data_IF_401397176205
#
_entry.id   IF_401397176205
#
_cell.length_a   1.000
_cell.length_b   1.000
_cell.length_c   1.000
_cell.angle_alpha   90.00
_cell.angle_beta   90.00
_cell.angle_gamma   90.00
#
_symmetry.space_group_name_H-M   'P 1'
#
loop_
_entity.id
_entity.type
_entity.pdbx_description
1 polymer ?
#
# COMPACT_ATOMS: atom_id res chain seq x y z
N UNK A 1 15.32 41.08 -5.93
CA UNK A 1 15.77 39.54 -5.59
C UNK A 1 14.50 38.66 -6.62
N UNK A 2 15.96 38.03 -7.15
CA UNK A 2 15.60 37.21 -8.05
C UNK A 2 15.14 35.65 -7.79
N UNK A 3 13.54 35.37 -7.33
CA UNK A 3 13.10 34.20 -6.79
C UNK A 3 12.92 33.17 -7.89
N UNK A 4 14.50 32.77 -8.40
CA UNK A 4 14.79 31.62 -8.93
C UNK A 4 14.12 30.49 -7.98
N UNK A 5 12.91 30.00 -8.59
CA UNK A 5 12.03 28.51 -7.91
C UNK A 5 13.83 27.76 -8.33
N UNK A 6 14.68 27.44 -7.36
CA UNK A 6 15.63 26.27 -7.50
C UNK A 6 14.71 25.06 -7.34
N UNK A 7 14.97 24.53 -8.42
CA UNK A 7 14.20 23.14 -8.36
C UNK A 7 14.36 22.12 -7.57
N UNK A 8 13.66 22.18 -6.37
CA UNK A 8 14.35 21.32 -5.21
C UNK A 8 14.83 20.24 -4.87
N UNK A 9 15.33 19.43 -5.89
CA UNK A 9 16.01 18.34 -6.17
C UNK A 9 16.49 18.59 -7.31
N UNK A 10 17.94 18.69 -7.08
CA UNK A 10 19.17 18.55 -7.95
C UNK A 10 19.17 17.08 -8.94
N UNK A 11 19.04 16.40 -8.51
CA UNK A 11 19.47 14.96 -9.22
C UNK A 11 17.54 14.76 -10.12
N UNK A 12 16.75 14.99 -10.10
CA UNK A 12 15.65 15.10 -11.01
C UNK A 12 16.26 16.00 -11.86
N UNK A 13 16.62 16.89 -11.95
CA UNK A 13 17.14 18.13 -12.91
C UNK A 13 18.18 16.98 -13.69
N UNK A 14 19.25 16.38 -12.64
CA UNK A 14 20.28 15.92 -13.59
C UNK A 14 20.07 15.20 -14.13
N UNK A 15 18.78 14.27 -14.10
CA UNK A 15 18.06 12.70 -15.06
C UNK A 15 17.31 13.65 -15.99
N UNK A 16 16.55 14.83 -15.82
CA UNK A 16 16.01 15.26 -16.98
C UNK A 16 16.87 15.49 -17.84
N UNK A 17 17.77 16.31 -17.63
CA UNK A 17 19.24 16.99 -18.33
C UNK A 17 19.49 15.56 -19.39
N UNK A 18 20.12 14.38 -18.21
CA UNK A 18 20.43 13.46 -19.12
C UNK A 18 19.42 12.63 -20.41
N UNK A 19 18.01 12.70 -19.99
CA UNK A 19 17.20 12.35 -20.71
C UNK A 19 17.29 13.24 -22.03
N UNK A 20 17.23 14.69 -22.19
CA UNK A 20 16.99 15.76 -23.19
C UNK A 20 18.13 15.67 -23.48
N UNK A 21 19.27 15.11 -23.08
CA UNK A 21 20.72 14.85 -23.89
C UNK A 21 21.69 16.71 -23.67
N UNK A 22 21.16 17.41 -22.16
CA UNK A 22 21.42 18.36 -21.91
C UNK A 22 22.80 18.04 -20.98
N UNK A 23 24.02 19.13 -21.22
CA UNK A 23 24.70 18.60 -19.97
C UNK A 23 24.50 19.08 -18.36
N UNK A 24 24.58 18.64 -17.62
CA UNK A 24 24.33 19.13 -16.51
C UNK A 24 25.13 19.96 -15.90
N UNK A 25 24.76 20.95 -14.86
CA UNK A 25 26.11 22.22 -14.48
C UNK A 25 25.85 22.08 -13.08
N UNK A 26 25.07 21.43 -12.62
CA UNK A 26 25.37 21.29 -10.70
C UNK A 26 26.71 20.66 -10.55
N UNK A 27 27.22 21.49 -9.38
CA UNK A 27 28.27 20.91 -8.64
C UNK A 27 27.94 19.59 -8.31
N UNK A 28 28.74 19.03 -8.34
CA UNK A 28 28.32 16.95 -7.43
C UNK A 28 28.83 17.57 -6.05
N UNK A 29 27.95 17.65 -4.87
CA UNK A 29 27.67 18.24 -3.70
C UNK A 29 28.63 17.34 -3.46
N UNK A 30 30.03 17.89 -2.74
CA UNK A 30 30.97 16.85 -1.88
C UNK A 30 30.09 16.72 -0.65
N UNK A 31 30.00 15.27 -0.71
CA UNK A 31 29.44 15.15 1.05
C UNK A 31 30.31 15.79 1.85
N UNK A 32 30.38 16.58 2.46
CA UNK A 32 31.12 16.93 3.62
C UNK A 32 31.11 16.10 4.38
N UNK A 33 32.45 15.49 4.49
CA UNK A 33 32.75 14.31 5.60
C UNK A 33 33.13 15.02 7.09
N UNK A 34 32.16 16.19 7.28
CA UNK A 34 32.26 16.27 8.69
C UNK A 34 31.15 15.28 9.54
N UNK A 35 32.36 14.24 10.01
CA UNK A 35 32.19 13.50 11.79
C UNK A 35 30.76 13.58 12.17
N UNK A 36 29.83 13.19 12.18
CA UNK A 36 28.41 13.65 12.41
C UNK A 36 28.88 14.30 14.49
N UNK A 37 28.30 15.26 14.40
CA UNK A 37 29.00 15.76 16.68
C UNK A 37 28.13 14.56 16.73
N UNK A 38 28.98 13.95 17.73
CA UNK A 38 29.11 12.71 18.41
C UNK A 38 27.91 13.44 20.03
N UNK A 39 26.43 12.76 19.15
CA UNK A 39 25.48 12.63 20.43
C UNK A 39 26.10 12.24 22.10
N UNK A 40 25.69 12.79 22.32
CA UNK A 40 26.55 12.13 23.86
C UNK A 40 25.84 10.88 24.15
N UNK A 41 26.40 9.89 24.62
CA UNK A 41 26.08 8.51 25.30
C UNK A 41 24.50 8.60 25.93
N UNK A 42 23.89 8.50 25.60
CA UNK A 42 22.30 7.78 26.26
C UNK A 42 22.63 6.72 27.08
N UNK A 43 22.89 7.43 28.66
CA UNK A 43 22.73 6.12 29.31
C UNK A 43 21.68 4.89 29.19
N UNK A 44 22.79 3.89 28.79
CA UNK A 44 21.86 2.41 28.75
C UNK A 44 20.73 2.13 30.03
N UNK A 45 19.35 2.44 30.14
CA UNK A 45 18.61 2.19 30.98
C UNK A 45 17.17 2.84 30.87
N UNK A 46 16.23 1.92 30.03
CA UNK A 46 15.17 1.94 30.89
C UNK A 46 14.23 2.11 29.03
N UNK A 47 13.02 1.31 29.28
CA UNK A 47 11.83 1.67 28.11
C UNK A 47 11.97 2.86 27.48
N UNK A 48 12.83 3.47 26.38
CA UNK A 48 12.31 4.77 25.80
C UNK A 48 11.31 4.72 25.60
N UNK A 49 10.38 5.82 25.65
CA UNK A 49 8.97 6.23 24.58
C UNK A 49 9.88 6.97 23.72
N UNK A 50 9.63 6.26 22.60
CA UNK A 50 9.66 7.00 21.21
C UNK A 50 9.09 8.15 20.80
N UNK A 51 9.16 9.33 20.29
CA UNK A 51 8.20 10.10 19.71
C UNK A 51 8.74 10.05 18.08
N UNK A 52 7.40 9.78 17.22
CA UNK A 52 7.56 9.03 16.16
C UNK A 52 6.36 9.76 15.07
N UNK A 53 7.10 10.45 14.12
CA UNK A 53 6.80 10.87 12.78
C UNK A 53 6.34 10.10 11.68
N UNK A 54 4.77 9.78 11.89
CA UNK A 54 4.93 9.03 10.33
C UNK A 54 3.70 10.11 9.11
N UNK A 55 4.27 9.71 7.84
CA UNK A 55 3.76 11.07 7.30
C UNK A 55 3.81 10.46 5.90
N UNK A 56 2.71 11.02 5.21
CA UNK A 56 2.28 10.52 3.85
C UNK A 56 1.91 11.60 2.83
N UNK A 57 2.08 11.91 1.59
CA UNK A 57 1.96 12.34 1.10
C UNK A 57 0.61 12.68 0.52
N UNK A 58 -0.24 11.12 0.59
CA UNK A 58 -1.64 11.83 -0.01
C UNK A 58 -2.34 11.79 1.38
N UNK A 59 -3.68 11.68 0.93
CA UNK A 59 -4.87 12.47 2.34
C UNK A 59 -5.09 11.51 3.12
N UNK A 60 -5.24 11.91 4.74
CA UNK A 60 -5.36 10.94 5.69
C UNK A 60 -6.13 11.31 6.69
N UNK A 61 -7.62 11.32 7.14
CA UNK A 61 -8.01 9.34 6.96
C UNK A 61 -8.59 9.60 5.77
N UNK A 62 -8.30 8.29 4.87
CA UNK A 62 -9.42 8.02 3.66
C UNK A 62 -9.72 6.82 4.01
N UNK A 63 -10.80 6.02 2.68
CA UNK A 63 -11.31 4.93 2.69
C UNK A 63 -9.98 4.08 1.70
N UNK A 64 -9.36 2.90 2.12
CA UNK A 64 -7.86 2.32 1.32
C UNK A 64 -7.24 1.97 2.53
N UNK A 65 -6.44 1.15 1.85
CA UNK A 65 -5.52 0.30 2.35
C UNK A 65 -4.41 0.93 2.90
N UNK A 66 -3.62 2.10 2.60
CA UNK A 66 -2.40 2.75 3.17
C UNK A 66 -3.38 3.20 4.15
N UNK A 67 -4.36 4.36 4.54
CA UNK A 67 -5.23 4.75 5.38
C UNK A 67 -5.66 3.88 7.16
N UNK A 68 -5.79 2.92 6.79
CA UNK A 68 -5.91 1.59 7.66
C UNK A 68 -5.08 1.04 8.37
N UNK A 69 -3.51 1.03 7.18
CA UNK A 69 -2.43 0.89 7.69
C UNK A 69 -1.66 1.64 8.57
N UNK A 70 -1.91 2.73 8.27
CA UNK A 70 -1.31 3.78 9.22
C UNK A 70 -2.11 4.27 10.32
N UNK A 71 -3.29 4.26 10.19
CA UNK A 71 -4.39 4.00 11.95
C UNK A 71 -4.06 2.88 12.31
N UNK A 72 -3.69 1.57 12.08
CA UNK A 72 -3.61 0.48 12.84
C UNK A 72 -2.23 0.69 13.45
N UNK A 73 -1.14 1.18 12.59
CA UNK A 73 0.27 1.32 13.25
C UNK A 73 0.50 2.07 14.27
N UNK A 74 -0.08 3.42 14.08
CA UNK A 74 -0.55 4.60 15.12
C UNK A 74 -1.31 4.00 16.05
N UNK A 75 -1.64 3.29 16.08
CA UNK A 75 -2.99 2.70 17.11
C UNK A 75 -2.79 1.56 18.23
N UNK A 76 -1.91 1.15 17.38
CA UNK A 76 -0.76 0.00 17.91
C UNK A 76 0.63 0.35 18.69
N UNK A 77 1.42 1.61 17.96
CA UNK A 77 2.32 2.21 18.64
C UNK A 77 2.30 3.32 19.40
N UNK A 78 0.91 3.74 19.84
CA UNK A 78 0.38 4.46 21.12
C UNK A 78 0.31 3.65 22.21
N UNK A 79 -0.36 2.68 21.67
CA UNK A 79 -0.89 1.33 22.69
C UNK A 79 0.52 0.78 23.71
N UNK A 80 1.62 1.21 23.05
CA UNK A 80 2.53 0.42 23.88
C UNK A 80 2.86 1.66 24.61
N UNK A 81 2.89 3.08 24.45
CA UNK A 81 3.55 3.92 25.50
C UNK A 81 4.18 5.39 24.36
N UNK A 82 4.19 4.73 22.85
CA UNK A 82 4.92 5.67 22.21
C UNK A 82 4.16 7.40 21.63
N UNK A 83 4.70 8.56 21.33
CA UNK A 83 4.49 9.29 20.72
C UNK A 83 4.55 9.44 19.32
N UNK A 84 3.25 9.57 18.91
CA UNK A 84 3.03 9.41 17.64
C UNK A 84 2.19 10.36 16.69
N UNK A 85 2.66 11.02 15.64
CA UNK A 85 1.98 12.39 14.73
C UNK A 85 2.20 11.42 13.78
N UNK A 86 0.49 11.80 12.86
CA UNK A 86 0.57 11.49 11.56
C UNK A 86 0.54 12.98 10.72
N UNK A 87 1.52 13.26 9.56
CA UNK A 87 0.74 14.11 8.75
C UNK A 87 0.30 13.81 7.39
N UNK A 88 -0.40 14.90 7.03
CA UNK A 88 -0.99 14.58 5.40
C UNK A 88 -1.35 15.56 4.91
N UNK A 89 -1.76 15.73 3.64
CA UNK A 89 -1.55 17.34 2.85
C UNK A 89 -3.00 17.77 3.28
N UNK A 90 -3.74 17.01 3.92
CA UNK A 90 -4.80 17.37 3.95
C UNK A 90 -5.34 17.86 5.68
N UNK A 91 -4.18 18.21 6.10
CA UNK A 91 -4.13 18.41 7.53
C UNK A 91 -3.98 20.07 7.57
N UNK A 92 -3.28 20.70 5.80
CA UNK A 92 -3.23 21.69 6.06
C UNK A 92 -4.24 23.05 5.87
N UNK A 93 -4.03 24.10 5.60
CA UNK A 93 -5.59 24.81 5.57
C UNK A 93 -5.63 25.70 3.94
N UNK A 94 -6.24 24.82 3.62
CA UNK A 94 -6.59 25.07 1.82
C UNK A 94 -6.29 26.73 1.11
N UNK A 95 -6.63 27.50 1.81
CA UNK A 95 -5.80 28.42 1.58
C UNK A 95 -4.47 29.02 1.42
N UNK A 96 -3.92 28.26 2.71
CA UNK A 96 -2.65 27.86 2.43
C UNK A 96 -1.88 27.53 1.16
N UNK A 97 -2.43 26.02 1.14
CA UNK A 97 -2.37 24.91 0.13
C UNK A 97 -2.59 25.91 -1.41
N UNK A 98 -3.55 26.63 -1.38
CA UNK A 98 -4.03 27.25 -2.51
C UNK A 98 -2.99 28.05 -3.27
N UNK A 99 -1.98 28.99 -2.16
CA UNK A 99 -1.35 30.31 -2.19
C UNK A 99 -0.17 29.69 -2.70
N UNK A 100 0.33 28.56 -1.89
CA UNK A 100 1.76 27.81 -2.63
C UNK A 100 1.21 27.39 -3.91
N UNK A 101 0.36 26.50 -4.37
CA UNK A 101 0.06 26.12 -5.91
C UNK A 101 0.05 27.71 -6.54
N UNK A 102 -0.51 28.22 -6.40
CA UNK A 102 -0.55 29.71 -7.35
C UNK A 102 0.40 29.99 -7.65
N UNK A 103 1.57 30.32 -6.52
CA UNK A 103 2.70 30.69 -6.40
C UNK A 103 4.12 30.11 -7.32
N UNK A 104 3.92 28.96 -7.31
CA UNK A 104 4.60 27.87 -7.73
C UNK A 104 4.42 27.31 -9.40
N UNK A 105 3.11 27.47 -9.27
CA UNK A 105 2.78 27.09 -10.97
C UNK A 105 3.54 27.60 -11.97
N UNK A 106 3.33 29.26 -12.51
CA UNK A 106 3.89 30.12 -13.43
C UNK A 106 5.51 29.35 -13.87
N UNK A 107 6.32 29.55 -12.38
CA UNK A 107 7.82 29.53 -12.33
C UNK A 107 7.72 27.95 -12.59
N UNK A 108 7.85 26.97 -12.82
CA UNK A 108 8.03 25.65 -12.74
C UNK A 108 7.00 25.70 -14.15
N UNK A 109 6.48 25.98 -15.08
CA UNK A 109 6.07 26.20 -16.54
C UNK A 109 7.62 26.79 -17.23
N UNK A 110 7.41 28.19 -16.43
CA UNK A 110 8.66 28.74 -17.00
C UNK A 110 10.22 28.23 -17.09
N UNK A 111 10.54 27.67 -15.82
CA UNK A 111 11.57 26.44 -15.64
C UNK A 111 11.86 25.81 -16.77
N UNK A 112 10.97 24.65 -16.56
CA UNK A 112 10.53 23.30 -18.06
C UNK A 112 10.78 23.90 -19.47
N UNK A 113 9.69 24.78 -19.65
CA UNK A 113 10.10 25.65 -21.04
C UNK A 113 11.07 25.99 -21.47
N UNK A 114 12.12 26.74 -20.71
CA UNK A 114 13.25 27.28 -20.97
C UNK A 114 14.51 26.43 -21.09
N UNK A 115 14.56 25.19 -20.23
CA UNK A 115 15.55 24.44 -20.09
C UNK A 115 15.23 23.22 -21.22
N UNK A 116 13.66 22.69 -21.07
CA UNK A 116 13.71 21.81 -22.18
C UNK A 116 12.82 21.74 -23.31
N UNK A 117 12.57 22.89 -23.48
CA UNK A 117 11.56 23.49 -24.60
C UNK A 117 9.90 22.93 -24.22
N UNK A 118 10.33 21.74 -24.27
CA UNK A 118 8.50 20.81 -23.65
C UNK A 118 8.84 20.24 -22.49
N UNK A 119 7.71 20.19 -21.89
CA UNK A 119 7.82 19.65 -20.36
C UNK A 119 6.16 18.17 -20.37
N UNK A 120 6.03 17.07 -19.31
CA UNK A 120 5.09 16.43 -19.48
C UNK A 120 4.35 16.91 -18.37
N UNK A 121 3.24 17.30 -18.89
CA UNK A 121 1.79 17.53 -17.56
C UNK A 121 1.63 17.43 -16.51
N UNK A 122 1.93 15.91 -16.49
CA UNK A 122 2.53 14.63 -15.59
C UNK A 122 3.46 15.08 -14.31
N UNK A 123 4.62 15.50 -15.18
CA UNK A 123 5.80 15.51 -14.22
C UNK A 123 5.81 16.97 -13.64
N UNK A 124 4.94 18.07 -14.29
CA UNK A 124 4.78 19.26 -13.56
C UNK A 124 3.80 19.63 -12.72
N UNK A 125 2.91 18.42 -12.56
CA UNK A 125 1.80 18.49 -11.96
C UNK A 125 2.10 17.40 -10.72
N UNK A 126 2.72 16.80 -10.54
CA UNK A 126 3.56 15.84 -9.65
C UNK A 126 4.71 16.69 -9.08
N UNK A 127 5.38 17.73 -9.56
CA UNK A 127 6.75 18.70 -9.18
C UNK A 127 5.22 19.82 -8.30
N UNK A 128 4.07 20.20 -8.49
CA UNK A 128 3.80 20.80 -8.34
C UNK A 128 3.38 20.54 -6.45
N UNK A 129 2.17 19.09 -7.24
CA UNK A 129 2.12 18.74 -5.73
C UNK A 129 3.10 18.53 -4.46
N UNK A 130 4.27 18.19 -5.26
CA UNK A 130 5.49 17.59 -4.67
C UNK A 130 6.14 19.03 -3.57
N UNK A 131 6.11 20.03 -4.57
CA UNK A 131 6.57 21.26 -3.73
C UNK A 131 5.66 22.33 -2.63
N UNK A 132 4.58 22.11 -2.75
CA UNK A 132 3.32 22.56 -2.24
C UNK A 132 2.82 21.68 -0.97
N UNK A 133 3.89 20.20 -0.77
CA UNK A 133 3.64 19.35 0.37
C UNK A 133 4.87 19.57 1.61
N UNK A 134 6.07 19.82 0.19
CA UNK A 134 7.37 19.70 0.87
C UNK A 134 7.19 21.43 2.03
N UNK A 135 6.60 22.77 1.20
CA UNK A 135 6.37 23.86 1.99
C UNK A 135 5.35 23.51 2.84
N UNK A 136 4.78 22.66 3.64
CA UNK A 136 3.98 22.50 4.43
C UNK A 136 4.95 21.94 5.41
N UNK A 137 5.49 20.77 5.28
CA UNK A 137 6.59 19.74 5.99
C UNK A 137 7.33 20.84 6.36
N UNK A 138 8.00 21.45 5.81
CA UNK A 138 9.20 22.71 6.32
C UNK A 138 8.40 23.41 7.76
N UNK A 139 7.48 23.48 7.55
CA UNK A 139 7.19 23.84 9.25
C UNK A 139 6.36 22.88 10.11
N UNK A 140 7.26 21.70 10.16
CA UNK A 140 7.30 20.45 11.49
C UNK A 140 8.57 21.05 11.68
N UNK A 141 8.91 20.85 13.30
CA UNK A 141 10.15 20.52 13.77
C UNK A 141 10.35 19.49 14.15
N UNK A 142 11.18 19.22 13.05
CA UNK A 142 11.41 17.54 12.89
C UNK A 142 12.39 17.09 13.83
N UNK A 143 13.16 18.20 14.82
CA UNK A 143 13.51 17.76 16.09
C UNK A 143 13.18 17.18 17.23
N UNK A 144 11.97 17.55 17.60
CA UNK A 144 11.20 16.96 18.10
C UNK A 144 11.44 15.19 18.24
N UNK A 145 10.98 14.53 16.89
CA UNK A 145 10.83 12.97 16.81
C UNK A 145 12.08 12.61 16.62
N UNK A 146 12.38 11.28 17.39
CA UNK A 146 13.26 10.35 17.20
C UNK A 146 13.21 9.28 16.27
N UNK A 147 12.22 9.33 14.95
CA UNK A 147 12.03 8.08 14.21
C UNK A 147 11.34 8.93 13.09
N UNK A 148 11.58 8.90 11.45
CA UNK A 148 10.67 9.35 10.87
C UNK A 148 10.25 8.28 9.96
N UNK A 149 9.55 8.32 9.45
CA UNK A 149 8.70 6.85 8.93
C UNK A 149 7.70 7.92 7.64
N UNK A 150 8.65 7.37 6.88
CA UNK A 150 7.23 8.31 5.43
C UNK A 150 6.74 6.28 4.79
N UNK A 151 5.47 6.47 4.01
CA UNK A 151 5.06 6.13 3.61
C UNK A 151 4.38 6.36 2.61
N UNK A 152 5.82 6.80 1.47
CA UNK A 152 5.30 6.64 0.35
C UNK A 152 6.80 7.33 -0.40
N UNK A 153 6.92 7.24 -1.47
CA UNK A 153 8.38 7.80 -2.27
C UNK A 153 8.29 9.54 -2.08
N UNK A 154 7.46 9.78 -2.46
CA UNK A 154 7.24 11.53 -2.39
C UNK A 154 7.27 11.73 -0.98
N UNK A 155 6.96 11.50 -0.08
CA UNK A 155 6.85 11.41 1.42
C UNK A 155 8.30 11.26 2.10
N UNK A 156 9.01 10.28 1.41
CA UNK A 156 10.66 9.67 1.89
C UNK A 156 11.41 11.18 1.45
N UNK A 157 11.41 11.10 -0.09
CA UNK A 157 12.20 12.54 -0.98
C UNK A 157 12.15 13.66 0.01
N UNK A 158 11.30 14.08 0.26
CA UNK A 158 10.77 15.30 1.05
C UNK A 158 11.48 15.51 2.19
N UNK A 159 11.16 14.06 3.45
CA UNK A 159 12.02 14.11 4.62
C UNK A 159 13.59 13.50 4.41
N UNK A 160 13.94 12.70 3.40
CA UNK A 160 15.22 12.37 3.45
C UNK A 160 15.90 13.66 3.26
N UNK A 161 15.58 14.73 2.51
CA UNK A 161 16.15 15.93 2.31
C UNK A 161 16.41 17.15 3.28
N UNK A 162 15.12 16.78 4.05
CA UNK A 162 15.18 17.31 5.42
C UNK A 162 16.44 16.84 6.62
N UNK A 163 16.36 15.36 6.49
CA UNK A 163 16.72 15.00 6.97
C UNK A 163 18.20 15.03 7.17
N UNK A 164 19.08 15.37 6.24
CA UNK A 164 20.31 16.04 6.05
C UNK A 164 20.64 16.85 7.33
N UNK A 165 19.95 17.72 7.61
CA UNK A 165 20.16 18.50 8.90
C UNK A 165 20.15 17.40 9.97
N UNK A 166 19.18 17.04 10.27
CA UNK A 166 18.68 16.54 11.20
C UNK A 166 19.56 14.76 11.67
N UNK A 167 19.61 14.07 10.56
CA UNK A 167 20.30 12.94 10.64
C UNK A 167 19.56 11.81 11.16
N UNK A 168 18.20 11.80 12.22
CA UNK A 168 17.15 10.91 12.38
C UNK A 168 17.28 9.47 11.84
N UNK A 169 17.25 8.10 12.22
CA UNK A 169 16.27 7.22 11.30
C UNK A 169 15.18 7.29 10.66
N UNK A 170 15.25 7.72 9.09
CA UNK A 170 13.97 7.64 8.36
C UNK A 170 13.63 6.14 7.43
N UNK A 171 12.32 5.27 8.30
CA UNK A 171 11.93 4.37 7.84
C UNK A 171 11.55 4.55 6.41
N UNK A 172 11.38 3.56 5.32
CA UNK A 172 10.24 3.85 4.27
C UNK A 172 9.49 2.90 4.15
N UNK A 173 8.21 2.67 4.08
CA UNK A 173 7.04 1.65 3.33
C UNK A 173 6.58 2.18 2.54
N UNK A 174 6.86 1.55 1.22
CA UNK A 174 6.18 1.35 -0.23
C UNK A 174 4.87 0.75 -0.18
N UNK A 175 3.88 1.67 -0.06
CA UNK A 175 2.32 0.43 -0.21
C UNK A 175 2.46 0.05 -1.70
N UNK A 176 3.37 0.22 -2.80
CA UNK A 176 3.25 -0.40 -3.88
C UNK A 176 4.53 0.19 -4.64
N UNK A 177 5.05 -0.53 -5.53
CA UNK A 177 5.98 -0.06 -6.60
C UNK A 177 5.20 0.67 -7.78
N UNK A 178 5.79 1.93 -7.11
CA UNK A 178 4.96 3.26 -7.85
C UNK A 178 4.98 3.17 -9.70
N UNK A 179 6.53 3.04 -10.31
CA UNK A 179 6.46 3.39 -11.75
C UNK A 179 6.19 1.78 -12.09
N UNK A 180 6.75 0.60 -11.77
CA UNK A 180 6.35 -0.51 -12.59
C UNK A 180 5.44 -1.08 -12.12
N UNK A 181 3.78 0.14 -11.47
CA UNK A 181 2.53 -0.22 -11.78
C UNK A 181 1.71 0.69 -12.40
N UNK A 182 2.68 1.91 -12.82
CA UNK A 182 2.16 2.54 -14.23
C UNK A 182 2.28 2.07 -15.24
N UNK A 183 3.54 1.57 -15.89
CA UNK A 183 4.15 0.62 -16.67
C UNK A 183 3.07 -0.64 -17.21
N UNK A 184 2.94 -1.19 -16.11
CA UNK A 184 2.18 -2.29 -16.04
C UNK A 184 0.97 -2.12 -16.77
N UNK A 185 -0.04 -1.00 -16.41
CA UNK A 185 -1.08 -0.33 -16.99
C UNK A 185 -1.40 0.55 -17.74
N UNK A 186 -0.06 0.74 -18.80
CA UNK A 186 0.05 1.23 -19.61
C UNK A 186 -0.89 3.43 -19.14
N UNK A 187 -0.14 2.99 -17.57
CA UNK A 187 -0.31 4.90 -17.36
C UNK A 187 0.94 5.92 -17.78
N UNK A 188 1.69 5.52 -17.67
CA UNK A 188 3.42 5.93 -18.53
C UNK A 188 3.64 4.80 -19.48
N UNK A 189 4.24 5.46 -20.62
CA UNK A 189 4.97 4.55 -21.10
C UNK A 189 6.56 4.57 -21.12
N UNK A 190 7.29 3.09 -21.39
CA UNK A 190 8.16 2.50 -20.96
C UNK A 190 9.32 3.25 -22.31
N UNK A 191 10.14 3.54 -21.56
CA UNK A 191 11.49 4.60 -21.92
C UNK A 191 10.69 6.18 -22.17
N UNK A 192 9.93 6.58 -21.70
CA UNK A 192 9.43 8.09 -21.30
C UNK A 192 10.06 8.49 -20.23
N UNK A 193 10.42 9.96 -20.66
CA UNK A 193 10.62 11.19 -19.50
C UNK A 193 9.95 10.64 -18.08
N UNK A 194 8.67 10.41 -18.20
CA UNK A 194 7.78 9.98 -16.91
C UNK A 194 8.37 8.95 -16.01
N UNK A 195 8.89 7.78 -17.02
CA UNK A 195 9.71 5.99 -16.55
C UNK A 195 10.53 7.12 -15.59
N UNK A 196 11.69 7.14 -16.43
CA UNK A 196 12.88 8.23 -16.11
C UNK A 196 12.73 9.44 -14.87
N UNK A 197 11.80 10.31 -14.75
CA UNK A 197 11.42 11.20 -13.40
C UNK A 197 11.23 10.40 -12.42
N UNK A 198 9.84 9.27 -12.42
CA UNK A 198 9.50 8.42 -11.29
C UNK A 198 10.30 7.55 -11.24
N UNK A 199 11.39 6.56 -11.75
CA UNK A 199 12.43 5.65 -11.40
C UNK A 199 13.49 6.50 -10.60
N UNK A 200 13.65 8.18 -11.18
CA UNK A 200 14.70 8.76 -9.95
C UNK A 200 14.18 8.88 -8.51
N UNK A 201 13.27 9.51 -8.20
CA UNK A 201 12.43 9.15 -7.31
C UNK A 201 12.12 8.58 -6.50
N UNK A 202 11.90 7.23 -6.92
CA UNK A 202 11.87 5.66 -6.02
C UNK A 202 13.43 5.35 -5.87
N UNK A 203 14.13 5.27 -6.53
CA UNK A 203 16.03 5.32 -6.36
C UNK A 203 16.02 5.91 -5.26
N UNK A 204 15.91 7.43 -4.58
CA UNK A 204 16.22 8.52 -3.95
C UNK A 204 15.35 8.35 -3.14
N UNK A 205 14.38 7.93 -2.71
CA UNK A 205 13.44 7.28 -1.90
C UNK A 205 13.96 6.32 -0.76
N UNK A 206 14.78 5.24 -1.68
CA UNK A 206 15.52 4.06 -0.77
C UNK A 206 16.90 4.58 -0.78
N UNK A 207 17.40 5.81 -1.25
CA UNK A 207 18.72 5.91 -0.72
C UNK A 207 18.98 6.90 0.39
N UNK A 208 17.69 7.28 0.35
CA UNK A 208 17.37 8.27 1.80
C UNK A 208 16.80 7.52 2.82
N UNK A 209 16.86 6.39 2.93
CA UNK A 209 15.99 5.63 3.35
C UNK A 209 17.13 4.85 4.76
N UNK A 210 16.92 4.99 5.99
CA UNK A 210 17.75 4.24 6.84
C UNK A 210 17.64 2.85 6.45
N UNK A 211 16.23 1.99 6.62
CA UNK A 211 15.82 1.00 6.52
C UNK A 211 14.34 1.04 5.68
N UNK A 212 13.99 -0.08 5.01
CA UNK A 212 13.09 0.10 3.66
C UNK A 212 12.05 -1.07 4.64
N UNK A 213 10.69 -0.87 5.35
CA UNK A 213 9.82 -2.10 5.53
C UNK A 213 9.11 -2.46 4.39
N UNK A 214 8.95 -3.37 4.20
CA UNK A 214 7.99 -3.93 3.12
C UNK A 214 6.38 -4.45 3.48
N UNK A 215 5.71 -4.62 2.59
CA UNK A 215 4.14 -5.19 3.52
C UNK A 215 4.74 -6.85 2.84
N UNK A 216 5.05 -7.01 2.20
CA UNK A 216 5.85 -8.38 1.16
C UNK A 216 7.15 -8.59 0.89
N UNK A 217 7.66 -10.15 0.76
CA UNK A 217 9.07 -10.19 -0.09
C UNK A 217 8.55 -9.80 -1.60
N UNK A 218 7.50 -9.80 -2.02
CA UNK A 218 7.16 -9.47 -3.57
C UNK A 218 8.26 -8.20 -4.14
N UNK A 219 8.01 -7.31 -2.95
CA UNK A 219 8.68 -6.00 -2.94
C UNK A 219 10.00 -5.96 -3.38
N UNK A 220 10.89 -7.36 -2.67
CA UNK A 220 12.27 -6.87 -2.27
C UNK A 220 13.12 -7.17 -3.76
N UNK A 221 12.75 -7.61 -4.54
CA UNK A 221 13.63 -7.71 -5.86
C UNK A 221 13.15 -6.43 -6.68
N UNK A 222 12.00 -6.02 -6.78
CA UNK A 222 11.84 -4.54 -7.57
C UNK A 222 12.74 -3.37 -6.55
N UNK A 223 12.82 -3.56 -5.57
CA UNK A 223 13.94 -2.80 -5.25
C UNK A 223 15.27 -2.43 -4.50
N UNK A 224 15.80 -3.83 -5.20
CA UNK A 224 17.22 -4.04 -5.07
C UNK A 224 17.46 -3.79 -6.35
N UNK A 225 16.34 -4.02 -7.78
CA UNK A 225 16.71 -3.35 -8.87
C UNK A 225 16.52 -2.19 -8.84
N UNK A 226 16.21 -1.21 -8.11
CA UNK A 226 16.27 0.05 -7.78
C UNK A 226 17.57 0.92 -7.01
N UNK A 227 18.02 -0.03 -6.22
CA UNK A 227 19.44 0.01 -5.33
C UNK A 227 19.32 -0.15 -4.37
N UNK A 228 18.46 -0.59 -3.30
CA UNK A 228 18.21 -0.84 -2.40
C UNK A 228 19.16 -2.45 -1.81
N UNK A 229 19.73 -2.03 -0.69
CA UNK A 229 20.57 -3.19 -0.50
C UNK A 229 19.52 -4.43 0.47
N UNK A 230 19.64 -5.82 -0.12
CA UNK A 230 18.67 -6.16 1.03
C UNK A 230 18.73 -6.55 2.21
N UNK A 231 20.09 -6.23 2.80
CA UNK A 231 20.20 -6.59 4.27
C UNK A 231 19.22 -4.93 4.71
N UNK A 232 18.88 -3.84 4.30
CA UNK A 232 18.44 -2.84 4.57
C UNK A 232 16.51 -3.16 4.03
N UNK A 233 16.34 -4.14 4.28
CA UNK A 233 14.86 -4.26 3.65
C UNK A 233 14.47 -5.45 4.39
N UNK A 234 13.23 -5.20 5.59
CA UNK A 234 12.93 -6.27 6.43
C UNK A 234 11.03 -6.42 5.53
N UNK A 235 10.40 -7.73 5.70
CA UNK A 235 9.09 -7.79 5.51
C UNK A 235 8.44 -7.95 6.87
N UNK A 236 7.83 -6.84 6.80
CA UNK A 236 6.45 -7.03 8.17
C UNK A 236 4.94 -6.94 7.41
N UNK A 237 4.06 -8.27 7.49
CA UNK A 237 3.19 -8.52 6.82
C UNK A 237 1.98 -7.78 8.05
N UNK A 238 0.81 -6.94 7.46
CA UNK A 238 0.00 -6.18 7.84
C UNK A 238 -0.75 -6.51 8.86
N UNK A 239 -0.76 -6.64 9.59
CA UNK A 239 -1.85 -7.00 11.01
C UNK A 239 -3.21 -5.64 10.90
N UNK A 240 -4.20 -6.93 11.57
CA UNK A 240 -5.41 -6.18 11.52
C UNK A 240 -5.79 -6.04 13.51
N UNK A 241 -6.75 -5.13 13.79
CA UNK A 241 -7.70 -5.00 14.86
C UNK A 241 -9.09 -5.70 14.00
N UNK A 242 -8.88 -7.00 14.51
CA UNK A 242 -10.47 -7.54 13.62
C UNK A 242 -11.08 -8.41 15.17
N UNK A 243 -12.54 -7.33 14.71
CA UNK A 243 -13.62 -7.77 15.50
C UNK A 243 -13.41 -9.54 16.34
N UNK A 244 -13.61 -9.68 17.23
CA UNK A 244 -14.14 -11.18 17.12
C UNK A 244 -15.36 -11.72 17.07
N UNK A 245 -15.98 -11.83 16.50
CA UNK A 245 -17.49 -12.03 16.45
C UNK A 245 -17.53 -13.55 15.99
N UNK A 246 -18.05 -14.35 17.23
CA UNK A 246 -18.14 -15.71 17.27
C UNK A 246 -18.94 -15.97 15.83
N UNK A 247 -18.19 -16.87 14.59
CA UNK A 247 -19.01 -17.61 13.32
C UNK A 247 -20.25 -17.66 13.78
N UNK A 248 -21.55 -17.30 13.30
CA UNK A 248 -23.17 -17.77 13.92
C UNK A 248 -22.81 -18.95 13.07
N UNK A 249 -23.54 -19.88 14.15
CA UNK A 249 -23.77 -21.27 13.61
C UNK A 249 -24.74 -21.13 12.63
N UNK A 250 -24.79 -21.68 11.22
CA UNK A 250 -25.82 -21.44 11.14
C UNK A 250 -27.25 -22.53 10.69
N UNK A 251 -27.78 -22.59 12.38
CA UNK A 251 -28.45 -23.71 12.48
C UNK A 251 -29.67 -24.25 11.78
N UNK A 252 -29.82 -24.29 10.77
CA UNK A 252 -30.80 -24.82 9.93
C UNK A 252 -30.98 -25.14 8.62
N UNK A 253 -31.09 -26.42 8.01
CA UNK A 253 -30.97 -27.03 7.61
C UNK A 253 -30.96 -26.72 5.87
N UNK A 254 -31.85 -25.37 5.90
CA UNK A 254 -32.19 -24.71 4.70
C UNK A 254 -31.10 -23.47 4.31
N UNK A 255 -30.25 -23.47 4.63
CA UNK A 255 -29.13 -22.42 4.69
C UNK A 255 -28.39 -22.04 3.09
N UNK A 256 -28.46 -21.74 2.33
CA UNK A 256 -27.68 -21.38 0.99
C UNK A 256 -26.56 -21.43 1.81
N UNK A 257 -25.15 -21.74 0.29
CA UNK A 257 -23.59 -21.75 0.94
C UNK A 257 -23.33 -20.37 0.47
N UNK A 258 -22.70 -19.36 1.51
CA UNK A 258 -22.58 -18.08 0.77
C UNK A 258 -21.02 -17.44 0.44
N UNK A 259 -20.82 -17.58 -0.44
CA UNK A 259 -19.57 -16.80 -1.55
C UNK A 259 -19.68 -15.47 -1.51
N UNK A 260 -18.64 -14.76 -0.70
CA UNK A 260 -18.46 -12.83 -0.54
C UNK A 260 -17.02 -12.93 -1.38
N UNK A 261 -16.87 -12.12 -2.06
CA UNK A 261 -16.25 -10.79 -2.83
C UNK A 261 -16.22 -9.59 -2.44
N UNK A 262 -15.09 -9.21 -1.60
CA UNK A 262 -15.21 -7.80 -0.92
C UNK A 262 -13.99 -6.82 -1.90
N UNK A 263 -14.04 -6.37 -2.27
CA UNK A 263 -13.25 -5.39 -3.18
C UNK A 263 -13.70 -4.43 -3.79
N UNK A 264 -13.18 -3.22 -3.99
CA UNK A 264 -13.29 -2.32 -5.38
C UNK A 264 -13.85 -1.89 -6.59
N UNK A 265 -14.94 -2.25 -7.31
CA UNK A 265 -15.01 -2.52 -8.27
C UNK A 265 -14.34 -1.61 -9.50
N UNK A 266 -12.87 -2.22 -9.13
CA UNK A 266 -12.07 -1.71 -10.26
C UNK A 266 -11.46 -3.35 -11.26
N UNK A 267 -10.81 -3.00 -12.23
CA UNK A 267 -10.47 -3.79 -13.45
C UNK A 267 -9.71 -5.01 -12.46
N UNK A 268 -8.43 -4.40 -12.09
CA UNK A 268 -7.99 -5.05 -11.23
C UNK A 268 -7.85 -6.39 -10.04
N UNK A 269 -9.41 -6.33 -9.65
CA UNK A 269 -10.03 -6.95 -8.73
C UNK A 269 -10.48 -8.42 -9.38
N UNK A 270 -10.66 -8.28 -10.27
CA UNK A 270 -11.19 -9.70 -11.54
C UNK A 270 -12.60 -10.26 -11.23
N UNK A 271 -13.46 -9.44 -10.67
CA UNK A 271 -14.72 -9.93 -10.53
C UNK A 271 -15.16 -10.31 -12.04
N UNK A 272 -14.95 -9.89 -12.80
CA UNK A 272 -15.07 -10.50 -14.36
C UNK A 272 -15.10 -12.13 -14.51
N UNK A 273 -13.44 -12.56 -14.03
CA UNK A 273 -13.19 -13.64 -13.92
C UNK A 273 -14.12 -14.79 -13.05
N UNK A 274 -14.71 -13.55 -11.71
CA UNK A 274 -15.25 -14.62 -11.08
C UNK A 274 -16.41 -14.69 -11.29
N UNK A 275 -17.31 -14.11 -12.25
CA UNK A 275 -18.47 -14.17 -12.90
C UNK A 275 -18.84 -15.32 -14.27
N UNK A 276 -17.34 -15.12 -14.35
CA UNK A 276 -17.06 -16.11 -15.45
C UNK A 276 -16.65 -17.37 -14.99
N UNK A 277 -16.41 -17.33 -14.22
CA UNK A 277 -16.04 -18.94 -13.36
C UNK A 277 -17.16 -19.36 -12.79
N UNK A 278 -18.31 -18.75 -12.30
CA UNK A 278 -19.69 -19.12 -12.30
C UNK A 278 -20.32 -19.62 -13.41
N UNK A 279 -20.45 -19.07 -14.35
CA UNK A 279 -21.25 -19.29 -15.64
C UNK A 279 -20.57 -20.50 -15.72
N UNK A 280 -19.67 -21.29 -15.72
CA UNK A 280 -19.13 -22.57 -15.91
C UNK A 280 -19.70 -23.33 -14.58
N UNK A 281 -20.06 -23.18 -13.38
CA UNK A 281 -20.40 -24.37 -12.63
C UNK A 281 -21.77 -23.91 -12.28
N UNK A 282 -22.43 -23.25 -13.26
CA UNK A 282 -23.76 -22.89 -13.11
C UNK A 282 -24.42 -23.91 -12.16
N UNK A 283 -24.58 -24.78 -12.91
CA UNK A 283 -25.42 -26.27 -12.60
C UNK A 283 -25.97 -26.78 -10.96
N UNK A 284 -23.94 -26.43 -10.56
CA UNK A 284 -23.45 -26.32 -9.01
C UNK A 284 -23.97 -25.12 -7.94
N UNK A 285 -24.74 -24.27 -8.62
CA UNK A 285 -25.44 -22.77 -7.53
C UNK A 285 -26.26 -22.56 -7.54
N UNK A 286 -27.92 -23.79 -7.66
CA UNK A 286 -28.92 -23.80 -7.14
C UNK A 286 -29.34 -23.33 -5.62
N UNK A 287 -28.41 -23.93 -4.61
CA UNK A 287 -28.19 -23.31 -3.22
C UNK A 287 -27.38 -22.49 -2.85
N UNK A 288 -26.68 -21.80 -3.75
CA UNK A 288 -25.71 -20.84 -3.02
C UNK A 288 -26.32 -19.20 -3.51
N UNK A 289 -25.54 -18.49 -2.75
CA UNK A 289 -25.29 -16.86 -3.30
C UNK A 289 -24.25 -16.20 -2.96
N UNK A 290 -24.26 -15.72 -3.76
CA UNK A 290 -22.69 -14.49 -4.01
C UNK A 290 -22.64 -12.93 -3.61
N UNK A 291 -22.01 -13.04 -2.74
CA UNK A 291 -22.24 -11.41 -2.11
C UNK A 291 -20.92 -10.88 -2.78
N UNK A 292 -21.09 -9.49 -3.74
CA UNK A 292 -20.35 -8.56 -4.10
C UNK A 292 -20.26 -7.42 -3.24
N UNK A 293 -19.09 -7.40 -2.60
CA UNK A 293 -19.05 -6.04 -1.67
C UNK A 293 -18.49 -4.88 -1.94
N UNK A 294 -18.66 -3.71 -2.20
CA UNK A 294 -17.64 -2.37 -2.83
C UNK A 294 -18.51 -2.15 -3.75
N UNK A 295 -17.80 -0.93 -4.24
CA UNK A 295 -18.60 -0.09 -5.50
C UNK A 295 -17.02 0.57 -6.24
N UNK A 296 -17.38 0.97 -7.44
CA UNK A 296 -16.18 1.40 -8.01
C UNK A 296 -16.72 1.56 -9.60
N UNK A 297 -15.59 2.23 -10.77
CA UNK A 297 -16.36 2.32 -12.28
C UNK A 297 -16.65 0.96 -12.68
N UNK A 298 -16.27 -0.15 -12.14
CA UNK A 298 -16.71 -1.24 -13.17
C UNK A 298 -17.97 -1.99 -12.42
N UNK A 299 -18.99 -1.23 -11.80
CA UNK A 299 -20.43 -1.59 -11.24
C UNK A 299 -21.39 -1.57 -12.41
N UNK A 300 -21.53 -1.22 -13.65
CA UNK A 300 -22.57 -1.11 -14.67
C UNK A 300 -21.91 -2.09 -15.87
N UNK A 301 -20.83 -2.33 -16.08
CA UNK A 301 -20.08 -3.32 -16.85
C UNK A 301 -20.37 -4.57 -16.10
N UNK A 302 -19.93 -4.80 -14.60
CA UNK A 302 -20.43 -6.17 -13.79
C UNK A 302 -22.08 -6.47 -13.95
N UNK A 303 -22.55 -5.08 -14.09
CA UNK A 303 -24.65 -5.62 -13.73
C UNK A 303 -24.41 -6.17 -15.04
N UNK A 304 -24.12 -5.74 -16.32
CA UNK A 304 -24.04 -6.27 -17.49
C UNK A 304 -23.97 -7.50 -17.79
N UNK A 305 -22.64 -7.99 -17.46
CA UNK A 305 -21.88 -8.97 -17.60
C UNK A 305 -22.87 -10.17 -17.08
N UNK A 306 -23.30 -10.01 -15.18
CA UNK A 306 -23.91 -10.73 -14.50
C UNK A 306 -25.15 -10.82 -15.30
N UNK A 307 -26.06 -9.89 -15.75
CA UNK A 307 -27.62 -10.23 -16.31
C UNK A 307 -27.16 -11.32 -17.55
N UNK A 308 -26.08 -10.88 -18.90
CA UNK A 308 -25.68 -11.73 -19.99
C UNK A 308 -25.23 -12.80 -19.68
N UNK A 309 -24.92 -13.47 -18.53
CA UNK A 309 -24.06 -14.58 -18.27
C UNK A 309 -25.24 -15.45 -16.86
N UNK A 310 -26.53 -14.78 -16.83
CA UNK A 310 -27.36 -15.72 -16.24
C UNK A 310 -27.44 -15.70 -14.83
N UNK A 311 -26.46 -15.08 -13.97
CA UNK A 311 -26.21 -15.36 -12.83
C UNK A 311 -27.30 -14.64 -11.73
N UNK A 312 -28.27 -15.07 -11.50
CA UNK A 312 -29.65 -14.58 -10.82
C UNK A 312 -28.52 -14.55 -8.62
N UNK A 313 -27.71 -15.64 -8.84
CA UNK A 313 -27.25 -15.66 -7.27
C UNK A 313 -26.55 -14.73 -6.84
N UNK A 314 -25.91 -13.99 -7.91
CA UNK A 314 -25.36 -12.93 -7.92
C UNK A 314 -25.79 -11.19 -6.94
N UNK A 315 -25.69 -10.86 -5.98
CA UNK A 315 -26.12 -9.74 -5.88
C UNK A 315 -24.91 -8.54 -5.20
N UNK A 316 -25.06 -7.17 -5.41
CA UNK A 316 -24.06 -6.49 -5.59
C UNK A 316 -24.86 -5.99 -4.39
N UNK A 317 -23.56 -5.81 -3.05
CA UNK A 317 -24.44 -4.95 -1.74
C UNK A 317 -23.52 -3.64 -1.87
N UNK A 318 -22.96 -3.19 -2.69
CA UNK A 318 -22.38 -1.52 -2.84
C UNK A 318 -21.14 -1.70 -1.26
N UNK A 319 -20.75 -0.41 -1.24
CA UNK A 319 -19.59 0.25 0.02
C UNK A 319 -20.76 -0.57 1.21
N UNK A 320 -20.30 -0.95 2.59
CA UNK A 320 -20.71 -2.09 3.68
C UNK A 320 -19.50 -1.12 4.68
N UNK A 321 -19.80 -0.76 6.09
CA UNK A 321 -19.62 -1.01 7.20
C UNK A 321 -19.07 -2.01 7.85
N UNK A 322 -20.39 -2.87 7.75
CA UNK A 322 -20.07 -4.57 8.13
C UNK A 322 -20.02 -5.44 7.76
N UNK A 323 -18.74 -5.17 7.26
CA UNK A 323 -18.03 -6.51 6.93
C UNK A 323 -17.66 -7.40 7.25
N UNK A 324 -17.00 -7.52 8.84
CA UNK A 324 -17.01 -8.48 9.66
C UNK A 324 -18.11 -9.22 9.98
N UNK A 325 -19.45 -8.58 9.76
CA UNK A 325 -20.66 -9.24 10.03
C UNK A 325 -21.43 -9.99 8.55
N UNK A 326 -21.10 -9.48 7.79
CA UNK A 326 -20.74 -10.19 6.18
C UNK A 326 -20.19 -11.36 6.05
N UNK A 327 -18.14 -11.34 6.63
CA UNK A 327 -17.49 -11.84 6.68
C UNK A 327 -17.83 -13.54 7.86
N UNK A 328 -18.60 -12.94 8.56
CA UNK A 328 -18.97 -13.85 9.54
C UNK A 328 -20.25 -15.28 9.28
N UNK A 329 -21.00 -14.26 7.85
CA UNK A 329 -21.65 -15.31 7.46
C UNK A 329 -21.09 -16.08 5.88
N UNK A 330 -20.35 -15.56 5.64
CA UNK A 330 -19.32 -16.47 4.46
C UNK A 330 -18.69 -17.50 4.69
N UNK A 331 -19.02 -18.74 4.05
CA UNK A 331 -18.63 -20.06 3.79
C UNK A 331 -17.47 -19.95 3.03
N UNK A 332 -17.19 -19.23 1.54
CA UNK A 332 -16.07 -19.64 1.13
C UNK A 332 -15.88 -17.70 0.64
N UNK A 333 -14.65 -17.31 0.77
CA UNK A 333 -14.29 -15.77 0.37
C UNK A 333 -13.19 -15.84 -1.01
N UNK A 334 -13.86 -15.21 -1.79
CA UNK A 334 -13.09 -15.34 -3.40
C UNK A 334 -12.45 -13.69 -3.60
N UNK A 335 -11.45 -13.42 -4.11
CA UNK A 335 -10.51 -12.52 -4.48
C UNK A 335 -9.76 -12.68 -5.29
N UNK A 336 -10.20 -12.60 -6.94
CA UNK A 336 -9.14 -13.47 -7.59
C UNK A 336 -8.52 -12.24 -8.50
N UNK A 337 -7.92 -11.39 -8.20
CA UNK A 337 -7.62 -10.15 -8.49
C UNK A 337 -6.37 -10.45 -9.03
N UNK A 338 -5.68 -9.51 -9.74
CA UNK A 338 -5.01 -10.01 -11.41
C UNK A 338 -3.63 -9.00 -11.06
N UNK A 339 -3.85 -7.88 -9.79
CA UNK A 339 -2.82 -7.14 -9.12
C UNK A 339 -3.11 -6.45 -8.06
N UNK A 340 -2.31 -6.85 -6.85
CA UNK A 340 -2.58 -6.38 -5.48
C UNK A 340 -0.94 -6.45 -4.83
N UNK A 341 -0.82 -5.81 -4.35
CA UNK A 341 0.43 -5.65 -2.77
C UNK A 341 0.20 -6.34 -2.17
N UNK A 342 -1.10 -6.38 -1.19
CA UNK A 342 -1.52 -6.86 0.57
C UNK A 342 -2.87 -7.07 0.33
N UNK A 343 -3.72 -7.66 -0.05
CA UNK A 343 -5.39 -6.89 0.54
C UNK A 343 -5.77 -8.12 1.43
N UNK A 344 -6.84 -6.33 2.02
CA UNK A 344 -6.90 -6.79 3.69
C UNK A 344 -7.91 -7.61 4.01
N UNK A 345 -8.74 -7.21 2.47
CA UNK A 345 -9.87 -8.45 2.65
C UNK A 345 -9.79 -9.84 3.01
N UNK A 346 -8.40 -10.28 2.46
CA UNK A 346 -7.84 -11.34 2.56
C UNK A 346 -8.20 -11.82 4.31
N UNK A 347 -7.16 -10.86 4.62
CA UNK A 347 -6.38 -10.89 5.62
C UNK A 347 -7.81 -11.17 6.86
N UNK A 348 -8.85 -10.25 6.71
CA UNK A 348 -10.09 -9.99 7.70
C UNK A 348 -11.12 -11.43 7.43
N UNK A 349 -11.26 -11.79 6.20
CA UNK A 349 -11.58 -13.20 5.77
C UNK A 349 -10.99 -14.33 6.34
N UNK A 350 -9.77 -14.38 7.01
CA UNK A 350 -8.85 -15.35 7.31
C UNK A 350 -9.37 -15.68 8.81
N UNK A 351 -9.45 -14.23 9.65
CA UNK A 351 -10.49 -13.74 11.29
C UNK A 351 -11.57 -13.82 11.16
N UNK A 352 -12.15 -14.27 9.76
CA UNK A 352 -13.36 -14.83 10.27
C UNK A 352 -13.71 -16.17 10.28
N UNK A 353 -12.51 -16.62 9.86
CA UNK A 353 -12.92 -18.62 9.72
C UNK A 353 -12.98 -18.71 8.52
N UNK A 354 -13.18 -18.09 7.18
CA UNK A 354 -13.77 -18.37 6.06
C UNK A 354 -12.97 -19.04 5.03
N UNK A 355 -13.05 -20.30 4.31
CA UNK A 355 -12.51 -20.80 3.10
C UNK A 355 -12.13 -19.71 2.13
N UNK A 356 -10.50 -19.40 1.71
CA UNK A 356 -10.02 -18.65 0.87
C UNK A 356 -10.03 -18.88 -0.67
N UNK A 357 -10.54 -18.47 -1.06
CA UNK A 357 -9.45 -18.46 -2.61
C UNK A 357 -9.06 -16.97 -3.47
N UNK A 358 -8.08 -17.21 -3.89
CA UNK A 358 -7.19 -15.77 -4.45
C UNK A 358 -6.11 -16.50 -5.06
N UNK A 359 -5.55 -15.61 -5.69
CA UNK A 359 -4.54 -15.74 -6.74
C UNK A 359 -2.94 -15.37 -6.29
N UNK A 360 -2.37 -15.95 -7.15
CA UNK A 360 -0.76 -15.96 -7.20
C UNK A 360 -0.20 -14.26 -7.44
N UNK A 361 -0.36 -13.59 -6.52
CA UNK A 361 -0.20 -12.16 -7.01
C UNK A 361 0.12 -11.14 -5.73
N UNK A 362 1.25 -10.29 -6.01
CA UNK A 362 1.99 -9.77 -4.82
C UNK A 362 1.92 -10.62 -3.75
N UNK A 363 2.08 -10.04 -2.89
CA UNK A 363 1.85 -10.71 -1.38
C UNK A 363 1.04 -11.67 -0.99
N UNK A 364 -0.17 -12.20 -1.53
CA UNK A 364 -1.07 -12.91 -1.27
C UNK A 364 -0.36 -14.76 -1.09
N UNK A 365 0.74 -15.23 -1.81
CA UNK A 365 1.19 -16.48 -1.46
C UNK A 365 2.18 -16.48 -0.25
N UNK A 366 2.14 -15.39 0.44
CA UNK A 366 2.49 -14.83 1.77
C UNK A 366 1.23 -15.48 3.30
N UNK A 367 0.04 -14.91 2.67
CA UNK A 367 -0.74 -15.49 3.49
C UNK A 367 -1.41 -16.56 3.39
N UNK A 368 -1.32 -17.28 2.25
CA UNK A 368 -2.47 -18.33 1.75
C UNK A 368 -1.53 -19.39 1.92
N UNK A 369 -1.41 -19.97 2.05
CA UNK A 369 -0.34 -21.54 1.89
C UNK A 369 -1.25 -22.50 1.05
N UNK A 370 -0.93 -21.93 0.00
CA UNK A 370 -2.04 -23.10 -0.82
C UNK A 370 -2.06 -24.75 -0.49
N UNK A 371 -3.58 -25.17 -0.51
CA UNK A 371 -4.45 -26.16 -0.16
C UNK A 371 -4.50 -26.64 1.65
N UNK A 372 -3.58 -25.43 2.05
CA UNK A 372 -3.70 -25.64 3.37
C UNK A 372 -4.63 -24.86 3.91
N UNK A 373 -4.23 -23.53 3.74
CA UNK A 373 -5.21 -22.04 4.67
C UNK A 373 -5.59 -21.74 3.73
N UNK A 374 -6.12 -22.22 2.34
CA UNK A 374 -6.93 -21.73 1.16
C UNK A 374 -6.22 -22.76 -0.12
N UNK A 375 -6.88 -21.58 -0.75
CA UNK A 375 -6.47 -21.69 -2.91
C UNK A 375 -6.00 -20.70 -3.37
N UNK A 376 -4.87 -21.00 -4.07
CA UNK A 376 -3.98 -20.01 -4.76
C UNK A 376 -4.46 -20.34 -6.32
N UNK A 377 -4.57 -19.78 -7.19
CA UNK A 377 -4.31 -19.70 -8.50
C UNK A 377 -3.82 -18.92 -9.41
N UNK A 378 -3.87 -19.01 -10.65
CA UNK A 378 -2.92 -18.19 -11.53
C UNK A 378 -3.94 -17.08 -11.72
N UNK A 379 -3.51 -15.79 -11.68
CA UNK A 379 -4.13 -14.65 -12.18
C UNK A 379 -5.31 -14.27 -13.32
N UNK A 380 -6.26 -14.14 -13.83
CA UNK A 380 -7.16 -14.30 -14.50
C UNK A 380 -7.42 -15.59 -15.30
N UNK A 381 -6.82 -16.91 -14.35
CA UNK A 381 -7.09 -17.77 -15.05
C UNK A 381 -9.05 -18.46 -14.54
N UNK A 382 -9.71 -18.00 -15.23
CA UNK A 382 -11.40 -18.24 -14.85
C UNK A 382 -11.76 -19.97 -14.67
N UNK A 383 -11.56 -20.61 -15.61
CA UNK A 383 -11.36 -21.94 -15.23
C UNK A 383 -10.71 -22.61 -14.09
N UNK A 384 -9.61 -22.48 -13.89
CA UNK A 384 -8.74 -22.73 -12.36
C UNK A 384 -9.86 -21.99 -11.33
N UNK A 385 -10.69 -20.95 -11.33
CA UNK A 385 -10.95 -20.64 -10.34
C UNK A 385 -12.76 -21.30 -10.19
N UNK A 386 -13.36 -21.71 -11.15
CA UNK A 386 -14.19 -22.57 -11.55
C UNK A 386 -13.91 -23.69 -10.92
N UNK A 387 -12.51 -24.51 -11.02
CA UNK A 387 -12.69 -25.54 -10.30
C UNK A 387 -12.21 -25.49 -9.01
N UNK A 388 -11.77 -24.51 -8.48
CA UNK A 388 -11.53 -24.48 -7.29
C UNK A 388 -12.59 -23.93 -6.21
N UNK A 389 -13.97 -23.08 -6.93
CA UNK A 389 -15.22 -23.18 -6.77
C UNK A 389 -15.98 -24.49 -6.14
N UNK A 390 -16.04 -25.27 -7.46
CA UNK A 390 -17.07 -26.51 -6.40
C UNK A 390 -16.24 -26.84 -6.33
N UNK A 391 -15.04 -27.26 -6.06
CA UNK A 391 -14.26 -28.03 -5.08
C UNK A 391 -14.88 -27.77 -4.10
N UNK A 392 -14.65 -26.53 -3.24
CA UNK A 392 -15.00 -26.20 -1.68
C UNK A 392 -16.88 -26.15 -1.43
N UNK A 393 -17.17 -25.73 -2.77
CA UNK A 393 -18.96 -25.84 -2.43
C UNK A 393 -19.10 -27.21 -2.58
N UNK A 394 -18.52 -28.27 -2.93
CA UNK A 394 -19.10 -29.94 -2.85
C UNK A 394 -18.13 -30.33 -1.60
N UNK A 395 -17.25 -29.85 -1.20
CA UNK A 395 -16.24 -30.55 -0.14
C UNK A 395 -16.16 -29.70 1.13
N UNK A 396 -17.57 -29.91 2.13
CA UNK A 396 -17.30 -29.13 3.28
C UNK A 396 -16.34 -29.76 4.27
N UNK A 397 -16.03 -30.53 4.63
CA UNK A 397 -14.23 -31.14 5.20
C UNK A 397 -13.40 -30.23 5.02
N UNK A 398 -12.62 -30.47 3.34
CA UNK A 398 -12.00 -29.77 3.10
C UNK A 398 -12.13 -28.04 3.02
N UNK A 399 -13.38 -27.53 2.81
CA UNK A 399 -13.77 -26.39 3.57
C UNK A 399 -13.83 -25.90 5.27
N UNK A 400 -14.14 -26.84 5.71
CA UNK A 400 -14.02 -26.42 7.15
C UNK A 400 -12.54 -26.46 8.01
N UNK A 401 -11.76 -27.39 7.09
CA UNK A 401 -10.51 -27.25 7.63
C UNK A 401 -9.47 -26.27 6.78
N UNK A 402 -9.62 -25.87 6.00
CA UNK A 402 -9.13 -24.62 5.11
C UNK A 402 -9.56 -23.72 6.27
N UNK A 403 -10.35 -23.02 6.10
CA UNK A 403 -11.09 -22.07 7.08
C UNK A 403 -10.81 -21.76 8.50
N UNK A 404 -10.34 -22.96 9.02
CA UNK A 404 -9.76 -23.26 10.72
C UNK A 404 -8.86 -22.80 10.69
N UNK A 405 -7.93 -23.28 9.73
CA UNK A 405 -6.10 -23.30 9.19
C UNK A 405 -5.84 -21.90 9.15
N UNK A 406 -6.84 -20.94 8.05
CA UNK A 406 -6.62 -19.85 7.86
C UNK A 406 -6.72 -18.68 9.02
N UNK A 407 -7.92 -19.42 10.10
CA UNK A 407 -8.25 -18.82 11.31
C UNK A 407 -7.08 -18.41 12.67
N UNK A 408 -6.86 -19.51 12.45
CA UNK A 408 -5.55 -19.89 13.19
C UNK A 408 -3.94 -19.22 12.90
N UNK A 409 -3.87 -19.24 11.44
CA UNK A 409 -2.74 -18.68 11.30
C UNK A 409 -2.64 -16.86 11.16
N UNK A 410 -3.84 -16.51 10.96
CA UNK A 410 -4.52 -15.19 11.26
C UNK A 410 -4.53 -14.09 12.53
N UNK A 411 -5.07 -15.36 13.49
CA UNK A 411 -4.70 -15.24 14.81
C UNK A 411 -3.60 -14.88 15.55
N UNK A 412 -2.50 -15.59 14.90
CA UNK A 412 -1.15 -15.92 15.34
C UNK A 412 -0.30 -14.66 14.48
N UNK A 413 -0.56 -14.45 13.41
CA UNK A 413 0.73 -13.54 12.25
C UNK A 413 0.01 -12.62 11.73
N UNK A 414 -1.14 -12.18 12.02
CA UNK A 414 -1.80 -11.29 11.07
C UNK A 414 -2.26 -10.46 11.90
N UNK A 415 -1.77 -10.06 13.17
CA UNK A 415 -3.19 -9.19 14.16
C UNK A 415 -1.82 -7.99 14.46
N UNK A 416 -2.64 -6.87 15.08
CA UNK A 416 -1.44 -5.50 15.23
C UNK A 416 -0.33 -6.04 16.22
N UNK A 417 -0.52 -6.37 17.17
CA UNK A 417 0.98 -6.92 17.93
C UNK A 417 1.64 -7.26 16.99
N UNK A 418 1.32 -8.20 16.44
CA UNK A 418 2.70 -9.31 15.77
C UNK A 418 3.29 -7.88 14.57
N UNK A 419 2.26 -7.54 13.81
CA UNK A 419 3.26 -6.25 13.23
C UNK A 419 3.63 -5.36 14.31
N UNK A 420 3.09 -4.61 14.86
CA UNK A 420 3.59 -3.34 15.93
C UNK A 420 4.64 -3.90 16.05
N UNK A 421 5.23 -5.10 17.25
CA UNK A 421 6.22 -5.86 17.87
C UNK A 421 7.50 -5.76 17.06
N UNK A 422 7.46 -6.16 15.63
CA UNK A 422 8.20 -6.07 14.46
C UNK A 422 8.87 -4.60 13.57
N UNK A 423 8.09 -4.07 13.87
CA UNK A 423 8.08 -2.36 13.98
C UNK A 423 8.69 -1.78 14.52
N UNK A 424 8.14 -2.02 15.96
CA UNK A 424 8.68 -1.25 17.42
C UNK A 424 10.35 -1.87 17.61
N UNK A 425 10.74 -2.76 17.35
CA UNK A 425 11.58 -3.69 17.61
C UNK A 425 12.99 -3.17 16.73
N UNK A 426 12.66 -3.09 15.05
CA UNK A 426 13.34 -1.88 14.15
C UNK A 426 13.46 -0.49 14.43
N UNK A 427 12.52 -0.20 15.10
CA UNK A 427 12.74 1.66 14.97
C UNK A 427 13.65 1.57 16.78
N UNK A 428 13.67 0.55 17.39
CA UNK A 428 14.26 0.30 18.93
C UNK A 428 15.90 0.40 18.54
N UNK A 429 16.55 -0.43 17.40
CA UNK A 429 17.25 -1.04 17.32
C UNK A 429 17.85 0.10 16.80
N UNK A 430 17.51 0.57 15.40
CA UNK A 430 18.25 2.19 14.78
C UNK A 430 18.12 3.05 15.32
N UNK A 431 17.30 3.38 16.35
CA UNK A 431 17.55 4.57 17.32
C UNK A 431 18.51 4.16 18.07
N UNK A 432 18.91 3.30 18.82
CA UNK A 432 20.24 2.57 19.67
C UNK A 432 21.30 2.47 18.74
N UNK A 433 21.73 2.61 17.22
CA UNK A 433 22.57 2.33 16.85
C UNK A 433 23.16 3.53 16.28
N UNK A 434 22.01 4.69 16.16
CA UNK A 434 22.33 6.14 16.68
C UNK A 434 22.33 7.04 17.41
#
# INVERSE_FOLDING_TARGET
>A
MNNEITFPYPYIVERLDHYYGLKSHFPKKVISTEQPKKRNPFTKGSKKKLSILIATFWSYPHVGGLSNYITTLSKGLKSQGHKVDIISPNQFSTSKVKKFRESVTPNLKNFFTKRYGSYSDRILNHKRLIYVYEKMLETIDLEKYDILHAQDLFTANILGRFNETYRKPLFYTPHGMFTFNRLKFNIIKKDSVEESYFKELESKAIEYASHIIVLSDSFREPLIKLGAKNRNITTVITGIDYPMSPRQEKETPSHKLTITCVARLGPRKGHNHLFEALSYIKKYTTNIEVLIVGDGQMRETLERQKKALGLSMVKFLGSRDDVPLILSKTDIFVLPTINDSLPLSIIEAMHSGTAVISTNCGGIPELIKNNKTGIVLEPGNSEQLAHALKFLIKNKEARNTMSTNAKNFAKKHLTIDSMVGKIKHLYTDFWEMN
#
